data_IF_290568431321
#
_entry.id   IF_290568431321
#
_cell.length_a   1.000
_cell.length_b   1.000
_cell.length_c   1.000
_cell.angle_alpha   90.00
_cell.angle_beta   90.00
_cell.angle_gamma   90.00
#
_symmetry.space_group_name_H-M   'P 1'
#
loop_
_entity.id
_entity.type
_entity.pdbx_description
1 polymer ?
#
# COMPACT_ATOMS: atom_id res chain seq x y z
N UNK A 1 -3.97 -12.13 -7.92
CA UNK A 1 -3.82 -11.41 -9.39
C UNK A 1 -3.01 -10.59 -9.96
N UNK A 2 -2.99 -10.19 -10.73
CA UNK A 2 -2.46 -8.56 -11.13
C UNK A 2 -3.29 -7.78 -11.43
N UNK A 3 -3.74 -6.86 -10.64
CA UNK A 3 -5.08 -6.13 -11.44
C UNK A 3 -4.11 -4.89 -11.88
N UNK A 4 -4.54 -4.81 -13.30
CA UNK A 4 -4.13 -3.34 -13.80
C UNK A 4 -5.08 -2.51 -14.16
N UNK A 5 -5.71 -1.41 -13.25
CA UNK A 5 -7.01 -0.53 -12.99
C UNK A 5 -6.90 0.83 -13.97
N UNK A 6 -7.72 0.85 -15.12
CA UNK A 6 -7.17 1.96 -15.65
C UNK A 6 -8.28 3.30 -15.07
N UNK A 7 -9.04 2.90 -13.89
CA UNK A 7 -9.55 3.52 -13.64
C UNK A 7 -8.73 4.89 -12.82
N UNK A 8 -9.27 6.46 -13.03
CA UNK A 8 -8.58 7.29 -12.97
C UNK A 8 -9.50 8.09 -11.59
N UNK A 9 -9.05 7.69 -10.43
CA UNK A 9 -9.50 7.73 -9.17
C UNK A 9 -8.64 8.70 -8.87
N UNK A 10 -9.19 9.96 -8.12
CA UNK A 10 -7.83 11.17 -7.74
C UNK A 10 -7.16 10.70 -6.54
N UNK A 11 -6.77 10.09 -6.51
CA UNK A 11 -5.84 9.19 -5.66
C UNK A 11 -5.73 7.50 -5.80
N UNK A 12 -4.35 6.67 -5.82
CA UNK A 12 -4.44 5.98 -6.05
C UNK A 12 -4.73 5.15 -4.90
N UNK A 13 -4.58 5.10 -3.69
CA UNK A 13 -4.77 4.95 -2.26
C UNK A 13 -6.65 4.55 -2.05
N UNK A 14 -7.65 5.63 -2.94
CA UNK A 14 -8.79 4.80 -3.80
C UNK A 14 -8.77 3.52 -4.33
N UNK A 15 -7.85 3.67 -5.03
CA UNK A 15 -8.02 2.75 -6.15
C UNK A 15 -8.27 1.40 -5.37
N UNK A 16 -6.83 1.28 -4.71
CA UNK A 16 -6.69 0.06 -4.07
C UNK A 16 -7.79 -0.37 -3.28
N UNK A 17 -8.44 0.28 -2.26
CA UNK A 17 -9.35 0.51 -1.07
C UNK A 17 -10.55 -0.23 -2.14
N UNK A 18 -11.44 0.57 -3.10
CA UNK A 18 -12.46 -0.06 -4.27
C UNK A 18 -12.03 -1.57 -4.46
N UNK A 19 -10.64 -1.84 -5.20
CA UNK A 19 -10.36 -3.39 -5.37
C UNK A 19 -10.11 -4.23 -4.28
N UNK A 20 -9.82 -3.90 -3.37
CA UNK A 20 -10.25 -4.38 -1.96
C UNK A 20 -11.24 -5.26 -1.61
N UNK A 21 -12.00 -4.02 -1.88
CA UNK A 21 -13.38 -4.17 -1.33
C UNK A 21 -13.88 -5.40 -2.47
N UNK A 22 -13.72 -4.95 -3.76
CA UNK A 22 -14.02 -5.63 -4.92
C UNK A 22 -13.83 -7.23 -4.92
N UNK A 23 -12.87 -7.45 -4.47
CA UNK A 23 -12.46 -8.87 -4.21
C UNK A 23 -12.40 -9.74 -3.24
N UNK A 24 -13.04 -8.91 -1.79
CA UNK A 24 -13.30 -9.65 -0.58
C UNK A 24 -12.25 -9.48 0.13
N UNK A 25 -11.14 -9.01 -0.18
CA UNK A 25 -9.77 -9.33 0.49
C UNK A 25 -9.65 -8.97 1.90
N UNK A 26 -9.41 -10.29 3.27
CA UNK A 26 -8.77 -10.66 4.31
C UNK A 26 -7.88 -9.10 4.50
N UNK A 27 -7.00 -9.28 3.68
CA UNK A 27 -5.78 -8.25 3.74
C UNK A 27 -4.98 -7.34 3.06
N UNK A 28 -4.75 -6.46 3.21
CA UNK A 28 -4.18 -5.69 1.99
C UNK A 28 -2.64 -5.12 2.63
N UNK A 29 -1.33 -6.16 1.34
CA UNK A 29 -0.40 -5.70 1.06
C UNK A 29 0.01 -4.67 0.80
N UNK A 30 1.18 -3.68 1.12
CA UNK A 30 1.22 -2.68 0.86
C UNK A 30 3.22 -2.59 0.83
N UNK A 31 3.79 -2.77 -0.32
CA UNK A 31 5.17 -2.26 -0.53
C UNK A 31 5.59 -0.95 -0.20
N UNK A 32 6.81 -0.45 0.53
CA UNK A 32 7.16 0.91 0.40
C UNK A 32 8.24 0.81 0.70
N UNK A 33 9.23 1.49 -0.40
CA UNK A 33 10.54 1.30 -1.15
C UNK A 33 10.79 2.65 -0.17
N UNK A 34 11.31 2.45 0.99
CA UNK A 34 12.71 2.79 1.63
C UNK A 34 13.71 3.23 0.92
N UNK A 35 14.01 4.24 -0.18
CA UNK A 35 14.88 4.89 -1.13
C UNK A 35 16.16 5.05 -0.69
N UNK A 36 16.22 5.42 0.90
CA UNK A 36 17.37 6.00 1.84
C UNK A 36 17.57 5.69 3.21
N UNK A 37 18.67 4.42 3.46
CA UNK A 37 18.63 3.42 4.22
C UNK A 37 17.78 4.40 6.10
N UNK A 38 16.90 3.50 6.42
CA UNK A 38 17.24 3.44 8.07
C UNK A 38 17.01 5.16 8.77
N UNK A 39 16.97 6.26 8.37
CA UNK A 39 16.81 7.59 9.17
C UNK A 39 15.63 8.08 8.86
N UNK A 40 14.25 7.52 8.29
CA UNK A 40 12.75 8.19 8.89
C UNK A 40 12.13 6.66 7.93
N UNK A 41 11.10 6.43 8.67
CA UNK A 41 10.17 5.65 7.99
C UNK A 41 9.02 6.83 7.69
N UNK A 42 9.27 7.32 7.07
CA UNK A 42 8.14 8.04 6.80
C UNK A 42 7.19 7.16 5.42
N UNK A 43 5.83 6.75 6.45
CA UNK A 43 4.98 6.29 5.66
C UNK A 43 4.39 6.83 4.50
N UNK A 44 4.68 6.29 3.42
CA UNK A 44 4.06 6.82 1.85
C UNK A 44 3.02 7.44 1.92
N UNK A 45 2.38 8.20 0.88
CA UNK A 45 1.31 9.27 1.19
C UNK A 45 -0.20 7.84 0.32
N UNK A 46 0.85 7.52 -0.50
CA UNK A 46 -0.32 5.94 -0.64
C UNK A 46 -0.54 4.57 0.29
N UNK A 47 0.35 4.79 1.23
CA UNK A 47 0.50 3.41 2.31
C UNK A 47 -0.03 4.23 3.57
N UNK A 48 -0.12 5.50 4.05
CA UNK A 48 -1.25 6.52 4.56
C UNK A 48 -2.16 6.52 4.67
N UNK A 49 -2.66 6.71 3.16
CA UNK A 49 -3.78 6.98 2.44
C UNK A 49 -4.69 5.40 2.99
N UNK A 50 -4.31 4.14 2.53
CA UNK A 50 -4.53 2.79 2.70
C UNK A 50 -5.13 2.25 3.95
N UNK A 51 -4.03 3.10 4.74
CA UNK A 51 -3.66 2.20 6.09
C UNK A 51 -5.07 3.15 6.99
N UNK A 52 -5.13 4.52 6.55
CA UNK A 52 -6.10 5.45 7.48
C UNK A 52 -7.57 4.63 7.02
N UNK A 53 -8.25 4.24 5.75
CA UNK A 53 -9.39 4.08 5.31
C UNK A 53 -9.73 2.63 5.02
N UNK A 54 -8.90 1.87 5.23
CA UNK A 54 -8.90 0.37 4.97
C UNK A 54 -9.81 -0.16 5.90
N UNK A 55 -10.70 -0.86 5.87
CA UNK A 55 -11.94 -1.96 6.60
C UNK A 55 -11.15 -2.88 6.77
N UNK A 56 -10.03 -3.68 6.22
CA UNK A 56 -9.65 -4.88 6.55
C UNK A 56 -7.91 -4.68 7.12
N UNK A 57 -6.79 -5.62 7.84
CA UNK A 57 -5.92 -5.07 8.06
C UNK A 57 -4.73 -4.47 6.95
N UNK A 58 -4.07 -3.71 6.75
CA UNK A 58 -3.18 -3.39 6.36
C UNK A 58 -1.51 -3.47 6.62
N UNK A 59 -1.06 -4.51 6.24
CA UNK A 59 0.51 -4.75 6.16
C UNK A 59 1.37 -4.02 5.57
N UNK A 60 1.60 -2.97 6.28
CA UNK A 60 3.23 -2.02 5.11
C UNK A 60 5.05 -3.05 5.39
N UNK A 61 4.84 -3.48 4.51
CA UNK A 61 6.44 -4.19 3.64
C UNK A 61 7.43 -3.16 3.62
N UNK A 62 8.96 -2.95 4.43
CA UNK A 62 9.37 -2.05 4.16
C UNK A 62 10.96 -3.20 3.65
N UNK A 63 11.07 -2.43 2.32
CA UNK A 63 12.61 -2.84 1.91
C UNK A 63 13.89 -3.00 2.99
N UNK A 64 14.02 -3.91 3.67
CA UNK A 64 15.52 -4.38 4.52
C UNK A 64 17.04 -3.53 3.73
N UNK A 65 17.98 -3.62 4.37
CA UNK A 65 18.98 -3.96 3.85
C UNK A 65 18.99 -4.73 2.99
N UNK A 66 19.50 -4.71 1.69
CA UNK A 66 19.72 -6.24 0.98
C UNK A 66 20.96 -6.58 2.68
N UNK A 67 20.78 -7.93 2.82
CA UNK A 67 21.64 -8.83 3.19
C UNK A 67 23.10 -9.10 2.34
N UNK A 68 24.02 -8.88 2.66
CA UNK A 68 25.26 -8.92 2.18
C UNK A 68 25.93 -10.17 2.49
#
# INVERSE_FOLDING_TARGET
>A
AVVETTQALPRVADAILAEGHRWGADLIVIGSHGRSGVRRMILGSVAEGVSQRSTVPVLIVHAGEPKV
#
